data_IF_646434589845
#
_entry.id   IF_646434589845
#
_cell.length_a   1.000
_cell.length_b   1.000
_cell.length_c   1.000
_cell.angle_alpha   90.00
_cell.angle_beta   90.00
_cell.angle_gamma   90.00
#
_symmetry.space_group_name_H-M   'P 1'
#
loop_
_entity.id
_entity.type
_entity.pdbx_description
1 polymer ?
#
# COMPACT_ATOMS: atom_id res chain seq x y z
N UNK A 1 -38.68 -72.46 37.91
CA UNK A 1 -37.81 -72.37 36.55
C UNK A 1 -37.71 -70.98 36.33
N UNK A 2 -36.76 -70.24 36.83
CA UNK A 2 -36.37 -68.89 36.59
C UNK A 2 -35.59 -68.70 35.18
N UNK A 3 -35.96 -68.31 34.23
CA UNK A 3 -35.30 -67.60 33.29
C UNK A 3 -34.34 -67.00 33.30
N UNK A 4 -33.06 -66.42 33.17
CA UNK A 4 -31.94 -66.03 33.47
C UNK A 4 -32.00 -65.03 32.03
N UNK A 5 -32.67 -64.02 31.97
CA UNK A 5 -32.45 -62.89 30.60
C UNK A 5 -31.00 -62.41 30.59
N UNK A 6 -30.07 -63.49 29.85
CA UNK A 6 -28.77 -63.16 29.02
C UNK A 6 -28.67 -61.60 28.02
N UNK A 7 -28.70 -60.75 28.45
CA UNK A 7 -28.14 -59.79 27.98
C UNK A 7 -26.84 -59.77 27.58
N UNK A 8 -26.67 -59.58 26.60
CA UNK A 8 -25.39 -59.03 25.52
C UNK A 8 -25.03 -58.14 25.89
N UNK A 9 -24.27 -57.99 27.00
CA UNK A 9 -23.40 -56.88 27.07
C UNK A 9 -21.99 -56.78 26.01
N UNK A 10 -22.46 -55.59 25.33
CA UNK A 10 -21.64 -54.79 24.09
C UNK A 10 -20.76 -54.27 24.49
N UNK A 11 -19.39 -54.58 24.50
CA UNK A 11 -17.97 -54.59 25.11
C UNK A 11 -17.50 -53.16 24.52
N UNK A 12 -18.08 -53.03 23.00
CA UNK A 12 -17.52 -51.93 21.79
C UNK A 12 -17.76 -50.14 21.89
N UNK A 13 -18.97 -50.27 23.06
CA UNK A 13 -19.57 -48.70 22.99
C UNK A 13 -18.78 -47.58 24.03
N UNK A 14 -18.41 -48.29 25.07
CA UNK A 14 -16.99 -47.47 25.56
C UNK A 14 -16.48 -46.37 25.27
N UNK A 15 -15.98 -46.84 24.13
CA UNK A 15 -14.68 -46.37 23.10
C UNK A 15 -15.46 -44.91 22.53
N UNK A 16 -16.78 -44.97 21.94
CA UNK A 16 -17.68 -43.85 21.70
C UNK A 16 -18.07 -42.91 22.82
N UNK A 17 -17.77 -43.52 24.05
CA UNK A 17 -18.47 -42.02 24.95
C UNK A 17 -16.95 -41.28 24.92
N UNK A 18 -15.62 -41.98 25.28
CA UNK A 18 -14.49 -41.22 25.10
C UNK A 18 -14.19 -40.20 23.82
N UNK A 19 -14.78 -41.34 22.68
CA UNK A 19 -14.61 -40.25 21.52
C UNK A 19 -15.46 -38.91 21.47
N UNK A 20 -16.55 -39.26 21.88
CA UNK A 20 -17.66 -37.84 22.16
C UNK A 20 -17.20 -36.78 23.07
N UNK A 21 -16.76 -37.35 24.24
CA UNK A 21 -15.95 -36.53 24.80
C UNK A 21 -14.29 -35.74 24.35
N UNK A 22 -14.34 -36.74 23.34
CA UNK A 22 -12.75 -35.87 22.70
C UNK A 22 -13.67 -34.66 21.91
N UNK A 23 -14.43 -34.84 20.75
CA UNK A 23 -14.52 -34.53 20.07
C UNK A 23 -15.52 -33.22 20.73
N UNK A 24 -16.45 -33.60 21.53
CA UNK A 24 -17.30 -31.94 22.35
C UNK A 24 -15.89 -30.74 22.75
N UNK A 25 -14.70 -31.56 23.27
CA UNK A 25 -13.77 -30.76 24.00
C UNK A 25 -13.01 -30.20 22.97
N UNK A 26 -12.55 -30.92 22.22
CA UNK A 26 -11.97 -30.29 20.99
C UNK A 26 -13.20 -28.96 19.70
N UNK A 27 -13.99 -29.35 19.75
CA UNK A 27 -14.96 -28.22 18.94
C UNK A 27 -15.46 -26.88 20.20
N UNK A 28 -15.07 -27.03 21.71
CA UNK A 28 -15.12 -25.78 22.55
C UNK A 28 -13.70 -25.68 22.49
N UNK A 29 -12.64 -26.17 22.43
CA UNK A 29 -11.46 -25.24 22.20
C UNK A 29 -11.41 -24.71 20.99
N UNK A 30 -11.93 -24.88 19.59
CA UNK A 30 -11.81 -24.63 18.63
C UNK A 30 -13.08 -23.42 18.41
N UNK A 31 -13.98 -23.34 18.83
CA UNK A 31 -15.07 -22.22 19.65
C UNK A 31 -14.27 -21.28 20.32
N UNK A 32 -13.47 -21.41 21.45
CA UNK A 32 -13.17 -20.52 22.36
C UNK A 32 -11.66 -19.80 21.42
N UNK A 33 -11.11 -20.21 20.53
CA UNK A 33 -9.89 -19.79 20.06
C UNK A 33 -10.53 -18.66 18.84
N UNK A 34 -11.58 -19.67 17.94
CA UNK A 34 -12.71 -18.42 17.29
C UNK A 34 -12.72 -17.41 17.69
N UNK A 35 -13.43 -17.24 18.63
CA UNK A 35 -13.71 -16.30 19.65
C UNK A 35 -12.73 -15.46 20.01
N UNK A 36 -11.68 -15.59 20.70
CA UNK A 36 -10.16 -14.89 20.80
C UNK A 36 -9.81 -14.26 19.63
N UNK A 37 -9.94 -14.93 18.64
CA UNK A 37 -9.42 -14.62 17.22
C UNK A 37 -10.08 -13.20 16.46
N UNK A 38 -11.12 -13.34 16.75
CA UNK A 38 -12.54 -12.02 16.29
C UNK A 38 -12.49 -11.33 17.54
N UNK A 39 -11.84 -11.57 17.95
CA UNK A 39 -11.93 -10.08 19.47
C UNK A 39 -10.65 -9.34 19.80
N UNK A 40 -9.73 -9.99 19.12
CA UNK A 40 -8.66 -9.04 19.27
C UNK A 40 -7.92 -8.35 18.45
N UNK A 41 -8.77 -7.91 17.26
CA UNK A 41 -8.41 -6.97 16.34
C UNK A 41 -8.60 -5.67 16.97
N UNK A 42 -8.82 -4.99 17.72
CA UNK A 42 -9.29 -3.89 18.23
C UNK A 42 -8.87 -3.48 19.87
N UNK A 43 -8.32 -4.64 20.89
CA UNK A 43 -7.55 -4.49 21.76
C UNK A 43 -6.56 -4.76 22.00
N UNK A 44 -5.62 -5.22 21.08
CA UNK A 44 -4.18 -5.37 20.85
C UNK A 44 -3.33 -4.43 20.63
N UNK A 45 -3.87 -3.35 19.50
CA UNK A 45 -3.14 -2.32 19.26
C UNK A 45 -3.09 -1.29 20.99
N UNK A 46 -3.99 -1.52 21.37
CA UNK A 46 -4.43 -0.31 22.99
C UNK A 46 -3.28 -1.17 23.69
N UNK A 47 -2.96 -2.16 24.10
CA UNK A 47 -2.67 -2.95 24.74
C UNK A 47 -0.77 -3.00 25.05
N UNK A 48 -0.28 -3.33 23.52
CA UNK A 48 1.12 -3.18 23.26
C UNK A 48 1.91 -2.01 23.12
N UNK A 49 0.57 -1.12 22.51
CA UNK A 49 1.12 0.32 22.83
C UNK A 49 1.47 0.41 24.35
N UNK A 50 0.81 0.61 25.15
CA UNK A 50 0.58 0.83 26.85
C UNK A 50 1.94 0.33 27.21
N UNK A 51 2.30 -0.87 27.05
CA UNK A 51 3.51 -2.38 27.29
C UNK A 51 4.59 -1.57 26.63
N UNK A 52 4.75 -1.30 25.59
CA UNK A 52 5.66 -0.28 24.73
C UNK A 52 6.37 0.91 25.58
N UNK A 53 4.88 1.59 25.48
CA UNK A 53 5.46 2.77 26.28
C UNK A 53 5.56 2.62 27.39
N UNK A 54 5.84 1.45 28.55
CA UNK A 54 5.98 1.47 29.65
C UNK A 54 7.48 1.27 30.11
N UNK A 55 7.72 0.18 28.79
CA UNK A 55 9.13 -0.51 28.67
C UNK A 55 10.17 0.47 28.22
N UNK A 56 9.79 1.33 27.05
CA UNK A 56 10.96 2.15 26.75
C UNK A 56 11.11 1.52 25.34
N UNK A 57 10.63 0.60 25.17
CA UNK A 57 11.02 0.06 23.41
C UNK A 57 10.20 0.28 22.52
N UNK A 58 11.02 1.14 21.70
CA UNK A 58 10.67 1.17 20.24
C UNK A 58 10.34 0.05 19.03
N UNK A 59 9.14 -0.39 19.01
CA UNK A 59 8.78 -1.62 18.25
C UNK A 59 9.74 -1.72 16.83
N UNK A 60 10.99 -3.06 17.27
CA UNK A 60 11.65 -2.86 16.14
C UNK A 60 11.04 -3.60 15.24
N UNK A 61 10.54 -3.86 14.00
CA UNK A 61 10.29 -5.05 13.12
C UNK A 61 11.18 -5.90 13.06
N UNK A 62 10.88 -7.43 13.92
CA UNK A 62 11.23 -8.17 13.88
C UNK A 62 11.05 -9.10 12.71
N UNK A 63 12.49 -9.51 11.85
CA UNK A 63 12.61 -10.38 10.97
C UNK A 63 11.60 -11.67 11.07
N UNK A 64 11.25 -11.98 10.05
CA UNK A 64 10.93 -13.98 9.87
C UNK A 64 9.59 -14.13 10.50
N UNK A 65 8.08 -14.35 9.12
CA UNK A 65 7.09 -14.49 9.61
C UNK A 65 6.22 -14.85 7.73
N UNK A 66 6.14 -15.70 7.23
CA UNK A 66 5.20 -15.45 6.21
C UNK A 66 3.96 -15.03 6.70
N UNK A 67 3.45 -14.26 5.52
CA UNK A 67 2.75 -13.30 5.40
C UNK A 67 1.12 -14.08 4.81
N UNK A 68 0.13 -14.48 5.41
CA UNK A 68 -1.33 -15.08 4.92
C UNK A 68 -1.86 -13.23 4.29
N UNK A 69 -2.02 -13.54 2.99
CA UNK A 69 -2.85 -12.48 2.84
C UNK A 69 -3.10 -11.36 3.45
N UNK A 70 -2.60 -9.81 2.86
CA UNK A 70 -2.98 -8.98 3.48
C UNK A 70 -4.45 -7.83 2.65
N UNK A 71 -5.57 -8.63 3.76
CA UNK A 71 -6.48 -8.22 3.69
C UNK A 71 -5.87 -6.25 3.84
N UNK A 72 -5.76 -5.33 3.21
CA UNK A 72 -5.58 -4.05 3.27
C UNK A 72 -6.60 -3.49 4.60
N UNK A 73 -6.03 -3.04 5.74
CA UNK A 73 -7.24 -2.71 6.59
C UNK A 73 -6.63 -1.00 6.14
N UNK A 74 -8.04 -0.45 5.96
CA UNK A 74 -8.51 0.86 5.87
C UNK A 74 -7.72 1.91 6.37
N UNK A 75 -6.04 1.89 6.21
CA UNK A 75 -5.75 2.97 7.13
C UNK A 75 -6.10 3.92 6.50
N UNK A 76 -6.54 5.44 8.18
CA UNK A 76 -7.37 5.98 7.30
C UNK A 76 -6.20 7.05 7.08
N UNK A 77 -6.60 8.24 6.25
CA UNK A 77 -6.07 8.94 5.44
C UNK A 77 -5.19 9.59 6.89
N UNK A 78 -3.93 10.34 6.96
CA UNK A 78 -2.78 11.05 7.68
C UNK A 78 -3.53 12.50 7.16
N UNK A 79 -4.93 12.85 7.18
CA UNK A 79 -5.25 14.01 7.32
C UNK A 79 -4.71 15.05 8.21
N UNK A 80 -3.71 15.68 8.24
CA UNK A 80 -3.49 16.61 8.87
C UNK A 80 -3.75 18.04 8.17
N UNK A 81 -3.95 19.18 9.42
CA UNK A 81 -4.36 20.34 8.75
C UNK A 81 -3.69 20.79 7.84
N UNK A 82 -1.93 20.53 7.88
CA UNK A 82 -0.95 21.01 7.52
C UNK A 82 -1.37 20.24 6.01
N UNK A 83 -1.37 19.25 5.75
CA UNK A 83 -1.22 17.99 4.43
C UNK A 83 -2.55 18.37 3.28
N UNK A 84 -3.39 18.88 4.36
CA UNK A 84 -4.72 19.83 3.70
C UNK A 84 -4.05 20.85 2.69
N UNK A 85 -4.26 21.46 3.69
CA UNK A 85 -3.30 22.93 3.00
C UNK A 85 -2.19 23.21 1.93
N UNK A 86 -1.99 21.91 2.30
CA UNK A 86 -0.43 21.48 0.95
C UNK A 86 -1.30 20.89 -0.26
N UNK A 87 -2.48 20.13 -0.38
CA UNK A 87 -3.49 19.80 -0.81
C UNK A 87 -4.27 21.33 -1.96
N UNK A 88 -4.60 22.23 -1.14
CA UNK A 88 -5.42 22.89 -1.43
C UNK A 88 -4.31 23.97 -2.74
N UNK A 89 -3.03 23.86 -2.00
CA UNK A 89 -1.78 24.77 -3.25
C UNK A 89 -1.65 24.11 -3.92
N UNK A 90 -1.35 22.27 -4.14
CA UNK A 90 -1.26 22.10 -5.63
C UNK A 90 -2.50 22.27 -6.29
N UNK A 91 -3.55 22.23 -5.64
CA UNK A 91 -4.86 22.25 -6.71
C UNK A 91 -5.35 23.15 -7.05
N UNK A 92 -4.80 24.50 -6.79
CA UNK A 92 -4.69 25.88 -7.12
C UNK A 92 -3.62 25.95 -8.67
N UNK A 93 -2.36 25.78 -7.83
CA UNK A 93 -1.22 26.03 -8.87
C UNK A 93 -1.51 25.10 -10.33
N UNK A 94 -2.71 23.62 -10.04
CA UNK A 94 -2.73 22.91 -11.20
C UNK A 94 -4.06 23.58 -11.93
N UNK A 95 -4.55 24.12 -11.13
CA UNK A 95 -6.63 24.26 -11.69
C UNK A 95 -6.46 24.77 -13.08
N UNK A 96 -5.44 25.69 -13.83
CA UNK A 96 -5.54 25.96 -15.00
C UNK A 96 -5.29 25.19 -16.11
N UNK A 97 -4.87 23.78 -15.59
CA UNK A 97 -4.53 22.33 -16.49
C UNK A 97 -5.50 21.26 -16.08
N UNK A 98 -6.68 21.71 -16.33
CA UNK A 98 -8.07 20.40 -15.85
C UNK A 98 -8.06 19.44 -16.37
N UNK A 99 -7.38 19.39 -17.55
CA UNK A 99 -7.13 17.77 -18.54
C UNK A 99 -5.62 17.58 -18.70
N UNK A 100 -5.01 17.78 -17.77
CA UNK A 100 -3.67 17.19 -17.48
C UNK A 100 -3.20 15.78 -17.55
N UNK A 101 -4.11 14.92 -17.02
CA UNK A 101 -4.37 13.46 -16.40
C UNK A 101 -3.63 13.30 -14.87
N UNK A 102 -3.47 14.67 -14.35
CA UNK A 102 -3.19 14.77 -12.72
C UNK A 102 -4.24 14.41 -11.93
N UNK A 103 -3.65 13.47 -10.53
CA UNK A 103 -5.00 13.63 -9.62
C UNK A 103 -4.43 13.65 -8.85
N UNK A 104 -4.81 14.19 -7.46
CA UNK A 104 -4.46 14.58 -6.35
C UNK A 104 -5.61 13.70 -5.07
N UNK A 105 -4.97 12.92 -4.34
CA UNK A 105 -5.71 12.35 -3.41
C UNK A 105 -4.32 12.35 -1.80
N UNK A 106 -5.34 12.18 -0.46
CA UNK A 106 -4.40 11.71 0.58
C UNK A 106 -4.52 10.67 0.95
N UNK A 107 -3.56 9.79 1.07
CA UNK A 107 -3.56 8.46 1.73
C UNK A 107 -2.48 8.15 3.03
N UNK A 108 -2.55 7.11 3.41
CA UNK A 108 -1.40 6.79 4.47
C UNK A 108 -0.04 7.50 4.06
N UNK A 109 0.01 7.46 2.84
CA UNK A 109 1.83 7.86 2.39
C UNK A 109 2.09 9.46 2.57
N UNK A 110 0.86 10.20 2.84
CA UNK A 110 0.88 11.90 2.21
C UNK A 110 -0.12 12.13 1.28
N UNK A 111 0.41 13.09 0.72
CA UNK A 111 -0.15 13.90 -0.34
C UNK A 111 0.23 13.22 -1.26
N UNK A 112 -0.53 12.33 -2.29
CA UNK A 112 -0.29 11.75 -3.27
C UNK A 112 -0.60 12.72 -4.86
N UNK A 113 0.23 13.06 -5.78
CA UNK A 113 0.09 13.64 -7.09
C UNK A 113 0.02 12.59 -8.07
N UNK A 114 -0.73 12.19 -8.46
CA UNK A 114 -0.67 11.26 -9.29
C UNK A 114 -0.48 12.11 -10.77
N UNK A 115 0.36 11.31 -11.75
CA UNK A 115 0.85 11.48 -13.42
C UNK A 115 0.18 10.58 -13.93
N UNK A 116 -0.77 10.56 -14.71
CA UNK A 116 -1.16 9.43 -16.19
C UNK A 116 0.12 8.95 -16.95
N UNK A 117 0.23 8.43 -16.71
CA UNK A 117 1.81 8.16 -17.67
C UNK A 117 1.42 7.99 -19.37
N UNK A 118 0.24 7.67 -19.94
CA UNK A 118 -0.23 8.26 -20.90
C UNK A 118 -0.22 9.21 -21.17
N UNK A 119 -0.37 10.42 -20.60
CA UNK A 119 -0.33 11.83 -21.25
C UNK A 119 1.21 12.41 -20.26
N UNK A 120 1.95 11.92 -19.55
CA UNK A 120 3.14 12.37 -19.89
C UNK A 120 4.40 11.82 -20.09
N UNK A 121 4.39 10.39 -20.77
CA UNK A 121 5.29 10.20 -21.41
C UNK A 121 4.55 9.40 -22.50
N UNK A 122 5.57 9.10 -23.54
CA UNK A 122 5.50 8.30 -25.07
C UNK A 122 5.11 6.64 -24.37
N UNK A 123 4.37 5.80 -25.51
CA UNK A 123 4.32 4.68 -24.73
C UNK A 123 5.34 3.56 -25.03
N UNK A 124 5.82 2.96 -23.81
CA UNK A 124 7.32 2.35 -23.73
C UNK A 124 8.55 3.24 -23.59
N UNK A 125 8.28 4.76 -23.13
CA UNK A 125 8.98 5.59 -23.20
C UNK A 125 9.14 6.12 -21.70
N UNK A 126 10.34 6.85 -21.20
CA UNK A 126 10.75 7.78 -19.97
C UNK A 126 10.75 8.99 -19.87
N UNK A 127 11.01 9.73 -21.41
CA UNK A 127 10.85 11.19 -21.78
C UNK A 127 9.99 11.70 -21.99
N UNK A 128 9.83 12.43 -20.91
CA UNK A 128 8.83 13.67 -20.51
C UNK A 128 8.28 14.41 -22.30
N UNK A 129 6.70 14.58 -22.02
CA UNK A 129 6.26 14.96 -23.38
C UNK A 129 6.34 16.39 -22.85
N UNK A 130 6.62 17.00 -24.02
CA UNK A 130 7.00 18.56 -23.86
C UNK A 130 5.57 19.46 -23.62
N UNK A 131 4.25 19.20 -23.86
CA UNK A 131 3.03 19.58 -23.66
C UNK A 131 2.31 19.74 -22.06
N UNK A 132 3.25 18.54 -21.39
CA UNK A 132 3.34 18.32 -19.88
C UNK A 132 3.80 19.33 -19.19
N UNK A 133 4.92 19.41 -19.76
CA UNK A 133 6.22 19.98 -19.15
C UNK A 133 5.83 21.15 -18.06
N UNK A 134 4.52 22.10 -18.36
CA UNK A 134 4.01 23.07 -17.57
C UNK A 134 3.47 22.66 -16.63
N UNK A 135 2.59 21.50 -16.92
CA UNK A 135 1.64 21.18 -15.64
C UNK A 135 2.90 20.63 -14.82
N UNK A 136 4.01 19.50 -14.73
CA UNK A 136 5.16 18.97 -14.29
C UNK A 136 6.02 20.95 -13.40
N UNK A 137 6.23 21.81 -13.98
CA UNK A 137 6.90 22.71 -13.92
C UNK A 137 6.04 23.35 -12.67
N UNK A 138 4.90 23.34 -13.03
CA UNK A 138 3.77 23.93 -11.58
C UNK A 138 3.75 23.29 -10.34
N UNK A 139 3.80 21.71 -10.22
CA UNK A 139 4.02 20.71 -9.08
C UNK A 139 4.99 20.93 -8.65
N UNK A 140 6.38 20.96 -9.52
CA UNK A 140 7.36 21.18 -8.63
C UNK A 140 8.03 22.38 -8.07
N UNK A 141 7.33 23.62 -8.60
CA UNK A 141 7.48 25.10 -7.91
C UNK A 141 6.29 25.21 -6.47
N UNK A 142 5.50 24.17 -6.59
CA UNK A 142 4.92 24.01 -5.23
C UNK A 142 5.32 23.57 -4.55
N UNK A 143 6.03 22.10 -5.03
CA UNK A 143 6.91 21.66 -3.84
C UNK A 143 8.09 22.16 -3.34
N UNK A 144 8.78 22.63 -4.20
CA UNK A 144 9.78 23.85 -4.09
C UNK A 144 9.67 24.73 -2.87
N UNK A 145 8.74 25.08 -2.73
CA UNK A 145 7.69 25.80 -1.33
C UNK A 145 8.10 25.34 0.30
N UNK A 146 8.09 24.11 0.18
CA UNK A 146 7.53 23.03 1.00
C UNK A 146 8.84 22.58 1.53
N UNK A 147 9.08 22.31 2.90
CA UNK A 147 9.93 21.61 4.20
C UNK A 147 9.84 20.07 4.15
N UNK A 148 9.22 19.68 2.94
CA UNK A 148 9.22 17.97 3.35
C UNK A 148 9.47 17.68 2.53
N UNK A 149 9.96 16.05 2.86
CA UNK A 149 10.68 15.15 1.90
C UNK A 149 9.66 14.46 0.70
N UNK A 150 10.11 14.06 -0.40
CA UNK A 150 9.39 13.50 -1.45
C UNK A 150 9.52 12.26 -1.74
N UNK A 151 9.01 11.05 -2.54
CA UNK A 151 9.20 10.21 -2.62
C UNK A 151 8.68 10.41 -4.44
N UNK A 152 9.24 9.62 -5.98
CA UNK A 152 8.57 9.40 -6.65
C UNK A 152 8.91 8.48 -7.37
N UNK A 153 7.28 7.77 -7.39
CA UNK A 153 7.23 6.51 -7.39
C UNK A 153 6.59 6.41 -9.01
N UNK A 154 7.00 5.21 -9.87
CA UNK A 154 6.88 4.28 -10.70
C UNK A 154 6.31 3.30 -11.03
N UNK A 155 4.91 3.17 -11.61
CA UNK A 155 3.87 2.20 -11.79
C UNK A 155 3.86 1.76 -13.23
N UNK A 156 3.51 0.34 -13.73
CA UNK A 156 3.22 -0.18 -14.77
C UNK A 156 1.77 -0.62 -15.18
N UNK A 157 1.09 -1.25 -16.33
CA UNK A 157 0.35 -2.24 -16.11
C UNK A 157 0.79 -3.47 -16.25
N UNK A 158 0.33 -4.57 -16.25
CA UNK A 158 0.61 -5.99 -16.20
C UNK A 158 0.96 -6.30 -17.49
N UNK A 159 1.24 -5.64 -18.99
CA UNK A 159 1.25 -5.61 -20.24
C UNK A 159 3.10 -6.19 -20.05
N UNK A 160 3.47 -7.51 -20.40
CA UNK A 160 4.78 -7.09 -20.34
C UNK A 160 5.43 -6.21 -21.39
N UNK A 161 6.73 -5.95 -21.34
CA UNK A 161 7.33 -5.06 -22.56
C UNK A 161 8.52 -5.70 -23.19
N UNK A 162 7.68 -6.11 -24.26
CA UNK A 162 8.22 -6.90 -25.62
C UNK A 162 9.45 -6.44 -26.28
N UNK A 163 9.31 -4.81 -26.65
CA UNK A 163 10.47 -4.50 -27.67
C UNK A 163 10.85 -2.88 -26.77
N UNK A 164 11.90 -2.63 -27.16
CA UNK A 164 12.37 -1.25 -26.46
C UNK A 164 13.56 -1.52 -25.85
N UNK A 165 13.69 0.07 -25.42
CA UNK A 165 15.44 -0.01 -24.70
C UNK A 165 15.36 -0.75 -23.25
N UNK A 166 13.85 -0.82 -22.61
CA UNK A 166 13.44 -1.22 -21.35
C UNK A 166 13.41 -3.27 -21.33
N UNK A 167 14.42 -4.08 -20.33
CA UNK A 167 14.28 -4.86 -20.28
C UNK A 167 12.79 -5.59 -19.63
N UNK A 168 12.15 -4.95 -18.71
CA UNK A 168 10.92 -5.30 -18.15
C UNK A 168 10.11 -3.77 -17.93
N UNK A 169 9.01 -4.08 -17.16
CA UNK A 169 8.46 -2.97 -15.91
C UNK A 169 8.93 -2.74 -15.06
N UNK A 170 9.57 -3.44 -14.61
CA UNK A 170 10.91 -2.55 -13.44
C UNK A 170 11.70 -1.51 -14.10
N UNK A 171 12.07 -1.87 -14.84
CA UNK A 171 13.12 -0.66 -15.49
C UNK A 171 12.18 0.51 -16.31
N UNK A 172 11.25 -0.04 -17.30
CA UNK A 172 10.35 1.04 -17.62
C UNK A 172 9.92 1.95 -16.23
N UNK A 173 9.32 1.43 -15.12
CA UNK A 173 8.76 2.42 -14.16
C UNK A 173 10.31 3.08 -13.34
N UNK A 174 10.70 2.63 -12.88
CA UNK A 174 12.13 3.31 -12.50
C UNK A 174 12.49 3.99 -13.19
N UNK A 175 12.59 4.04 -14.71
CA UNK A 175 13.16 5.13 -15.17
C UNK A 175 12.42 6.33 -15.09
N UNK A 176 11.19 6.21 -15.44
CA UNK A 176 9.96 7.23 -15.68
C UNK A 176 10.32 8.19 -14.16
N UNK A 177 10.10 7.27 -13.37
CA UNK A 177 10.26 7.94 -11.72
C UNK A 177 11.35 8.98 -12.05
N UNK A 178 12.79 8.33 -12.54
CA UNK A 178 13.99 9.26 -12.79
C UNK A 178 13.81 10.30 -13.46
N UNK A 179 13.07 10.04 -14.33
CA UNK A 179 12.59 11.10 -15.55
C UNK A 179 12.03 12.77 -14.60
N UNK A 180 11.12 12.46 -13.83
CA UNK A 180 10.47 13.08 -13.26
C UNK A 180 11.69 13.54 -11.82
N UNK A 181 12.14 13.23 -11.45
CA UNK A 181 13.63 13.18 -10.20
C UNK A 181 14.38 14.25 -11.05
N UNK A 182 15.05 13.67 -12.38
CA UNK A 182 15.92 15.05 -12.70
C UNK A 182 14.85 16.41 -13.41
N UNK A 183 14.09 16.36 -14.03
CA UNK A 183 13.74 17.41 -13.57
C UNK A 183 12.96 18.29 -12.55
N UNK A 184 12.45 17.80 -11.73
CA UNK A 184 12.61 17.86 -10.55
C UNK A 184 14.00 19.09 -9.83
N UNK A 185 15.24 18.09 -10.00
CA UNK A 185 16.10 18.78 -9.29
C UNK A 185 17.23 19.93 -10.48
N UNK A 186 16.68 19.72 -11.70
CA UNK A 186 16.60 20.70 -12.96
C UNK A 186 16.24 22.15 -12.33
N UNK A 187 14.36 21.94 -11.90
CA UNK A 187 13.89 23.03 -12.24
C UNK A 187 13.37 23.43 -10.60
N UNK A 188 13.92 23.17 -10.06
CA UNK A 188 13.48 23.73 -8.68
C UNK A 188 15.05 23.34 -7.65
N UNK A 189 14.80 24.20 -6.37
CA UNK A 189 15.96 24.22 -5.23
C UNK A 189 15.83 23.32 -4.23
N UNK A 190 14.90 22.22 -4.57
CA UNK A 190 14.83 21.16 -3.56
C UNK A 190 16.36 20.54 -3.41
N UNK A 191 16.73 20.40 -2.56
CA UNK A 191 18.11 19.13 -2.25
C UNK A 191 17.41 17.65 -2.65
N UNK A 192 18.53 17.03 -2.72
CA UNK A 192 18.16 16.10 -3.33
C UNK A 192 18.43 14.41 -2.21
N UNK A 193 18.62 15.42 -0.74
CA UNK A 193 18.43 14.37 0.44
C UNK A 193 16.91 14.58 0.63
N UNK A 194 16.05 15.43 0.64
CA UNK A 194 14.87 15.18 0.13
C UNK A 194 14.02 14.60 -1.07
N UNK A 195 14.90 13.80 -1.82
CA UNK A 195 14.29 13.04 -2.58
C UNK A 195 14.19 12.14 -2.88
N UNK A 196 13.22 10.97 -3.23
CA UNK A 196 13.89 9.35 -3.31
C UNK A 196 13.02 9.12 -4.64
N UNK A 197 13.21 8.18 -4.77
CA UNK A 197 12.97 7.33 -6.30
C UNK A 197 12.15 5.75 -5.79
N UNK A 198 11.61 5.32 -6.46
CA UNK A 198 11.00 4.29 -6.35
C UNK A 198 10.49 3.50 -7.59
N UNK A 199 10.88 2.31 -8.68
CA UNK A 199 10.09 1.62 -9.61
C UNK A 199 9.76 0.10 -8.93
N UNK A 200 7.71 0.05 -9.02
CA UNK A 200 7.07 -1.02 -8.87
C UNK A 200 6.81 -1.68 -9.72
N UNK A 201 7.08 -1.42 -11.03
CA UNK A 201 6.37 -2.53 -11.98
C UNK A 201 4.67 -2.25 -12.28
N UNK A 202 4.37 -4.21 -12.35
CA UNK A 202 3.24 -3.89 -12.47
C UNK A 202 2.51 -4.10 -11.26
N UNK A 203 2.91 -4.04 -9.92
CA UNK A 203 2.84 -4.35 -8.88
C UNK A 203 2.14 -2.98 -8.38
N UNK A 204 1.17 -2.86 -7.04
CA UNK A 204 0.39 -2.24 -6.66
C UNK A 204 -0.64 -1.53 -7.78
N UNK A 205 -1.37 -2.44 -8.21
CA UNK A 205 -2.17 -1.77 -9.34
C UNK A 205 -3.34 -1.11 -8.72
N UNK A 206 -4.28 -0.23 -9.06
CA UNK A 206 -5.09 0.85 -8.61
C UNK A 206 -6.23 0.19 -9.66
N UNK A 207 -6.61 -0.32 -10.62
CA UNK A 207 -7.22 -0.58 -11.44
C UNK A 207 -7.26 -2.03 -11.94
N UNK A 208 -7.97 -2.69 -12.72
CA UNK A 208 -7.92 -3.71 -12.98
C UNK A 208 -7.65 -4.12 -14.02
N UNK A 209 -6.85 -4.89 -14.45
CA UNK A 209 -5.55 -5.18 -15.33
C UNK A 209 -6.29 -5.94 -16.42
N UNK A 210 -7.25 -6.42 -16.54
CA UNK A 210 -7.95 -6.91 -17.32
C UNK A 210 -8.83 -5.90 -18.27
N UNK A 211 -8.91 -4.56 -18.20
CA UNK A 211 -9.43 -3.91 -19.05
C UNK A 211 -8.23 -2.52 -19.96
N UNK A 212 -8.93 -2.33 -20.04
CA UNK A 212 -7.57 -0.98 -20.46
C UNK A 212 -8.26 0.54 -20.02
N UNK A 213 -9.19 0.60 -19.47
CA UNK A 213 -9.23 1.87 -18.51
C UNK A 213 -8.83 1.52 -17.31
N UNK A 214 -8.84 0.25 -16.71
CA UNK A 214 -8.09 -0.16 -15.11
C UNK A 214 -6.52 -0.27 -15.49
N UNK A 215 -5.84 -0.93 -16.77
CA UNK A 215 -4.42 -0.47 -16.94
C UNK A 215 -3.97 0.61 -17.27
N UNK A 216 -5.09 1.85 -17.83
CA UNK A 216 -4.73 3.42 -17.86
C UNK A 216 -4.84 4.01 -16.40
N UNK A 217 -5.10 3.40 -15.85
CA UNK A 217 -4.67 3.75 -14.02
C UNK A 217 -3.73 3.33 -13.30
N UNK A 218 -3.30 2.27 -13.92
CA UNK A 218 -2.14 1.60 -13.45
C UNK A 218 -0.92 1.91 -13.80
N UNK A 219 -0.74 2.30 -15.06
CA UNK A 219 0.20 3.28 -16.04
C UNK A 219 0.21 5.10 -15.43
N UNK A 220 1.07 4.78 -13.93
CA UNK A 220 1.21 5.92 -13.65
C UNK A 220 2.22 6.59 -12.87
N UNK A 221 2.77 7.32 -12.64
CA UNK A 221 3.83 8.01 -11.68
C UNK A 221 3.57 8.77 -10.49
N UNK A 222 3.73 8.39 -9.56
CA UNK A 222 2.84 9.13 -8.29
C UNK A 222 4.16 9.99 -7.39
N UNK A 223 3.77 11.91 -7.40
CA UNK A 223 4.75 12.28 -6.74
C UNK A 223 4.31 12.15 -4.83
N UNK A 224 5.04 11.82 -4.28
CA UNK A 224 4.40 11.84 -2.47
C UNK A 224 4.91 12.79 -1.91
N UNK A 225 4.34 13.43 -1.10
CA UNK A 225 4.54 14.78 -0.17
C UNK A 225 4.61 13.65 1.21
N UNK A 226 5.66 14.00 1.94
CA UNK A 226 5.55 12.80 2.46
C UNK A 226 5.39 13.58 4.36
N UNK A 227 4.28 13.48 5.35
CA UNK A 227 4.22 14.30 6.26
C UNK A 227 5.69 14.79 7.10
N UNK A 228 5.73 15.63 7.79
CA UNK A 228 6.55 16.38 8.26
C UNK A 228 7.16 15.32 9.55
N UNK A 229 8.02 14.78 9.83
CA UNK A 229 9.17 14.01 11.11
C UNK A 229 8.59 12.76 10.37
N UNK A 230 8.59 11.98 9.24
CA UNK A 230 8.96 10.77 8.65
C UNK A 230 10.48 10.48 7.53
N UNK A 231 11.61 11.02 8.83
CA UNK A 231 12.86 11.39 8.30
C UNK A 231 13.07 9.69 8.18
N UNK A 232 13.88 9.05 6.96
CA UNK A 232 14.17 7.94 7.00
C UNK A 232 15.38 7.61 7.85
N UNK A 233 15.51 7.03 8.91
CA UNK A 233 16.44 6.50 9.66
C UNK A 233 17.08 5.29 8.97
#
# INVERSE_FOLDING_TARGET
MIEEDDHPQHPDERWLVSYADFITLLFALFVLLYALSNSSKAKEAAGMNSVAKAVGLRPSYGFGGTRPGLAESPVKPVASPRITAIKAKVEAAVQQYSNSGLSITIDSRGLVISLSAAKFFASGEDEITPSELPVLDAVVKTMAALPNSFQIDGYTDSVPIVHGRFRDNWDLSAARASSVLRYTLLHSSISPDHLAIAGYGPYHFVGDNSTEEGRALNRRVEIIVKPEGTEAS
#
